data_IF_038144766354
#
_entry.id   IF_038144766354
#
_cell.length_a   1.000
_cell.length_b   1.000
_cell.length_c   1.000
_cell.angle_alpha   90.00
_cell.angle_beta   90.00
_cell.angle_gamma   90.00
#
_symmetry.space_group_name_H-M   'P 1'
#
loop_
_entity.id
_entity.type
_entity.pdbx_description
1 polymer ?
#
# COMPACT_ATOMS: atom_id res chain seq x y z
N UNK A 1 4.21 11.82 -12.01
CA UNK A 1 5.72 12.03 -11.41
C UNK A 1 5.89 10.83 -10.41
N UNK A 2 7.03 10.23 -10.13
CA UNK A 2 7.61 9.69 -9.33
C UNK A 2 6.26 9.54 -7.83
N UNK A 3 6.50 10.37 -7.21
CA UNK A 3 5.79 10.59 -5.96
C UNK A 3 4.50 10.06 -5.88
N UNK A 4 3.55 10.10 -6.87
CA UNK A 4 2.22 9.33 -7.04
C UNK A 4 2.09 7.99 -7.78
N UNK A 5 3.52 7.99 -8.77
CA UNK A 5 3.42 6.87 -9.10
C UNK A 5 4.19 5.38 -7.71
N UNK A 6 4.77 6.11 -6.72
CA UNK A 6 5.31 5.64 -5.28
C UNK A 6 3.47 5.22 -4.62
N UNK A 7 2.89 6.37 -4.94
CA UNK A 7 1.68 6.47 -3.43
C UNK A 7 0.83 5.48 -4.27
N UNK A 8 0.53 5.17 -5.05
CA UNK A 8 -0.67 4.52 -5.99
C UNK A 8 -0.21 2.61 -5.36
N UNK A 9 1.37 2.97 -6.18
CA UNK A 9 2.06 1.05 -5.92
C UNK A 9 1.73 0.79 -4.34
N UNK A 10 1.92 1.77 -3.28
CA UNK A 10 1.80 1.70 -1.96
C UNK A 10 0.03 1.36 -1.59
N UNK A 11 -0.96 1.97 -2.37
CA UNK A 11 -2.07 1.67 -2.29
C UNK A 11 -2.21 0.65 -2.66
N UNK A 12 -2.14 -0.12 -4.03
CA UNK A 12 -2.15 -1.52 -4.23
C UNK A 12 -1.15 -2.35 -3.79
N UNK A 13 -0.43 -2.43 -3.24
CA UNK A 13 0.61 -3.55 -3.42
C UNK A 13 0.85 -3.38 -1.77
N UNK A 14 -0.05 -3.04 -1.10
CA UNK A 14 -0.53 -3.08 0.47
C UNK A 14 -1.58 -3.44 0.76
N UNK A 15 -2.34 -2.93 -0.08
CA UNK A 15 -4.46 -3.10 -0.22
C UNK A 15 -4.76 -1.65 1.04
N UNK A 16 -4.07 -0.64 0.75
CA UNK A 16 -4.43 0.24 1.61
C UNK A 16 -5.27 1.31 1.11
N UNK A 17 -5.86 2.39 2.21
CA UNK A 17 -7.04 3.61 2.16
C UNK A 17 -6.34 4.64 1.65
N UNK A 18 -6.92 5.25 0.73
CA UNK A 18 -6.47 6.42 0.03
C UNK A 18 -6.10 7.23 1.21
N UNK A 19 -6.32 7.08 2.84
CA UNK A 19 -6.56 8.14 4.09
C UNK A 19 -5.09 7.36 4.86
N UNK A 20 -4.71 6.38 4.62
CA UNK A 20 -3.54 5.51 4.98
C UNK A 20 -2.50 5.86 4.39
N UNK A 21 -2.75 5.98 3.03
CA UNK A 21 -1.09 6.11 2.29
C UNK A 21 -0.91 7.50 2.31
N UNK A 22 -1.66 8.67 2.41
CA UNK A 22 -2.19 9.90 2.69
C UNK A 22 -0.87 9.69 3.92
N UNK A 23 -1.34 9.36 5.05
CA UNK A 23 -0.61 10.03 6.59
C UNK A 23 0.55 8.52 6.71
N UNK A 24 0.64 8.07 5.76
CA UNK A 24 2.03 7.21 5.87
C UNK A 24 3.44 7.97 6.35
N UNK A 25 4.17 8.12 7.39
CA UNK A 25 5.31 8.56 7.48
C UNK A 25 6.90 7.43 7.13
N UNK A 26 7.63 8.30 6.83
CA UNK A 26 8.69 7.51 6.20
C UNK A 26 9.24 6.31 7.50
N UNK A 27 9.05 6.55 8.86
CA UNK A 27 9.75 5.43 9.67
C UNK A 27 8.43 4.83 9.77
N UNK A 28 7.47 4.60 8.75
CA UNK A 28 6.60 3.29 8.87
C UNK A 28 7.33 2.20 8.15
N UNK A 29 8.31 2.56 6.86
CA UNK A 29 8.28 1.94 6.64
C UNK A 29 9.77 1.12 7.10
N UNK A 30 9.34 -0.01 6.95
CA UNK A 30 10.45 -1.02 8.16
C UNK A 30 11.12 -2.04 6.86
N UNK A 31 12.28 -1.31 6.13
CA UNK A 31 13.17 -2.38 4.93
C UNK A 31 13.61 -3.33 5.90
N UNK A 32 13.91 -3.56 7.13
CA UNK A 32 14.92 -4.33 7.53
C UNK A 32 13.58 -6.17 7.59
N UNK A 33 12.57 -5.44 8.02
CA UNK A 33 11.56 -6.76 8.36
C UNK A 33 10.83 -6.86 6.89
N UNK A 34 10.53 -5.87 6.07
CA UNK A 34 9.81 -6.09 4.71
C UNK A 34 8.31 -5.56 5.05
N UNK A 35 8.21 -4.86 5.93
CA UNK A 35 6.78 -4.75 6.67
C UNK A 35 6.60 -2.91 6.49
N UNK A 36 5.20 -2.20 6.54
CA UNK A 36 4.53 -1.06 6.53
C UNK A 36 3.14 -1.14 7.44
N UNK A 37 4.18 -0.67 8.31
CA UNK A 37 3.12 0.12 9.46
C UNK A 37 1.96 0.74 9.22
N UNK A 38 0.68 0.70 9.69
CA UNK A 38 -0.22 1.71 9.07
C UNK A 38 -1.08 1.82 10.57
N UNK A 39 -0.86 3.07 10.84
CA UNK A 39 -1.24 3.75 12.00
C UNK A 39 -2.78 3.69 11.66
N UNK A 40 -3.62 2.97 12.58
CA UNK A 40 -5.53 2.95 12.72
C UNK A 40 -5.87 4.03 13.50
N UNK A 41 -4.90 4.89 14.45
CA UNK A 41 -5.67 6.13 15.00
C UNK A 41 -6.02 5.70 16.31
N UNK A 42 -6.22 7.02 16.84
CA UNK A 42 -6.76 6.62 18.35
C UNK A 42 -7.78 5.26 18.73
N UNK A 43 -7.31 4.38 19.82
CA UNK A 43 -7.98 3.39 20.15
C UNK A 43 -8.06 2.28 19.36
N UNK A 44 -7.22 2.53 18.12
CA UNK A 44 -6.97 0.96 17.27
C UNK A 44 -5.90 0.30 17.28
N UNK A 45 -5.07 -1.05 17.48
CA UNK A 45 -4.24 -1.43 17.06
C UNK A 45 -3.63 -0.95 15.63
N UNK A 46 -2.31 -0.75 15.46
CA UNK A 46 -1.35 -0.82 14.11
C UNK A 46 -1.64 -1.94 13.68
N UNK A 47 -1.46 -1.83 12.29
CA UNK A 47 -1.61 -3.15 11.61
C UNK A 47 -0.39 -3.23 10.56
N UNK A 48 0.17 -4.23 10.08
CA UNK A 48 0.99 -4.41 8.95
C UNK A 48 0.30 -4.85 8.07
N UNK A 49 1.22 -4.50 6.94
CA UNK A 49 1.27 -5.21 5.90
C UNK A 49 2.77 -5.44 5.03
N UNK A 50 3.06 -6.20 4.34
CA UNK A 50 3.66 -6.32 3.20
C UNK A 50 4.60 -5.54 2.37
N UNK A 51 5.89 -5.16 2.69
CA UNK A 51 6.52 -4.32 1.65
C UNK A 51 7.47 -4.96 0.64
N UNK A 52 6.55 -5.20 -0.25
CA UNK A 52 7.35 -6.07 -1.53
C UNK A 52 8.97 -5.12 -1.55
N UNK A 53 9.87 -6.22 -2.47
CA UNK A 53 10.93 -5.94 -2.87
C UNK A 53 10.47 -5.03 -3.97
N UNK A 54 9.91 -5.18 -4.91
CA UNK A 54 9.90 -4.18 -5.82
C UNK A 54 9.25 -2.64 -5.49
N UNK A 55 8.70 -2.43 -4.29
CA UNK A 55 8.29 -1.67 -3.78
C UNK A 55 9.05 -0.80 -3.22
N UNK A 56 9.66 -1.56 -2.24
CA UNK A 56 10.56 -0.93 -1.70
C UNK A 56 12.09 -0.15 -2.56
N UNK A 57 12.26 -0.96 -3.59
CA UNK A 57 12.97 -0.05 -5.02
C UNK A 57 12.34 1.06 -5.16
N UNK A 58 11.21 1.40 -5.97
CA UNK A 58 10.62 1.92 -6.15
C UNK A 58 10.57 3.16 -4.84
N UNK A 59 10.04 3.14 -4.12
CA UNK A 59 10.35 3.57 -2.56
C UNK A 59 11.54 4.82 -2.18
N UNK A 60 12.61 3.91 -2.46
CA UNK A 60 14.26 4.01 -2.40
C UNK A 60 14.54 5.27 -3.12
N UNK A 61 13.98 5.01 -4.99
CA UNK A 61 14.08 5.84 -5.60
C UNK A 61 13.15 7.06 -5.42
N UNK A 62 11.57 7.10 -5.56
CA UNK A 62 11.34 8.21 -4.98
C UNK A 62 11.94 9.17 -3.53
N UNK A 63 12.23 8.36 -2.47
CA UNK A 63 13.32 9.12 -1.39
C UNK A 63 14.32 9.64 -1.90
N UNK A 64 15.02 9.19 -2.67
CA UNK A 64 16.02 9.77 -3.34
C UNK A 64 16.29 10.97 -3.90
N UNK A 65 15.39 10.94 -4.93
CA UNK A 65 14.81 12.32 -5.61
C UNK A 65 13.84 13.41 -4.90
N UNK A 66 13.12 12.66 -4.13
CA UNK A 66 11.98 14.28 -3.18
C UNK A 66 12.83 14.39 -1.66
N UNK A 67 13.59 13.74 -1.25
CA UNK A 67 13.87 13.43 0.09
C UNK A 67 12.78 14.50 1.14
N UNK A 68 11.90 13.64 1.37
CA UNK A 68 10.85 13.86 1.64
C UNK A 68 11.33 13.79 3.70
N UNK A 69 10.41 14.41 4.05
CA UNK A 69 11.09 14.79 5.98
C UNK A 69 9.78 14.92 6.75
N UNK A 70 9.72 13.29 7.46
CA UNK A 70 8.17 13.18 8.03
C UNK A 70 7.11 12.29 7.15
N UNK A 71 6.31 13.11 6.99
CA UNK A 71 5.24 12.31 6.07
C UNK A 71 5.96 11.92 4.80
N UNK A 72 5.95 10.58 4.27
CA UNK A 72 6.14 10.00 3.12
C UNK A 72 5.85 10.19 1.89
N UNK A 73 4.76 11.06 1.75
CA UNK A 73 3.97 11.62 0.72
C UNK A 73 3.77 13.21 1.06
N UNK A 74 4.44 14.11 1.07
CA UNK A 74 4.31 15.40 1.35
C UNK A 74 2.98 16.13 0.56
N UNK A 75 2.57 17.20 1.53
CA UNK A 75 1.45 18.29 0.77
C UNK A 75 3.11 19.33 -0.27
N UNK A 76 2.12 20.08 -0.54
CA UNK A 76 2.82 21.13 -1.01
C UNK A 76 3.68 22.22 -0.24
N UNK A 77 3.12 22.33 0.87
CA UNK A 77 3.64 23.30 1.93
C UNK A 77 4.67 22.01 2.57
N UNK A 78 4.78 20.89 2.44
CA UNK A 78 5.80 20.13 3.01
C UNK A 78 5.59 19.42 4.36
N UNK A 79 4.80 20.55 5.20
CA UNK A 79 4.48 20.37 6.49
C UNK A 79 3.21 19.32 7.09
N UNK A 80 2.52 19.52 6.00
CA UNK A 80 1.29 18.41 6.04
C UNK A 80 1.62 17.48 4.80
N UNK A 81 0.82 16.10 5.25
CA UNK A 81 1.01 15.46 3.83
C UNK A 81 -0.43 15.83 2.79
N UNK A 82 -0.07 14.84 1.64
CA UNK A 82 -1.11 14.88 0.80
C UNK A 82 -2.12 14.76 0.94
N UNK A 83 -3.17 15.27 0.60
CA UNK A 83 -4.40 15.61 1.34
C UNK A 83 -5.09 14.42 0.32
N UNK A 84 -6.61 13.64 0.90
CA UNK A 84 -7.39 12.54 0.24
C UNK A 84 -7.97 13.21 -0.95
N UNK A 85 -8.23 14.38 -0.98
CA UNK A 85 -8.40 15.28 -2.31
C UNK A 85 -7.21 15.06 -3.63
N UNK A 86 -6.44 15.52 -3.02
CA UNK A 86 -5.44 15.66 -4.04
C UNK A 86 -4.81 14.68 -4.50
N UNK A 87 -4.77 13.03 -3.80
CA UNK A 87 -4.47 11.88 -4.17
C UNK A 87 -5.50 11.15 -5.27
N UNK A 88 -7.11 11.59 -4.77
CA UNK A 88 -7.95 10.76 -5.73
C UNK A 88 -8.03 11.33 -6.84
N UNK A 89 -8.01 13.12 -6.77
CA UNK A 89 -7.97 14.04 -8.16
C UNK A 89 -6.58 13.61 -9.18
N UNK A 90 -5.19 12.98 -8.37
CA UNK A 90 -3.67 12.32 -9.63
C UNK A 90 -4.72 11.43 -9.51
N UNK A 91 -5.18 10.76 -8.94
CA UNK A 91 -5.22 8.95 -9.21
C UNK A 91 -6.28 9.09 -11.03
N UNK A 92 -7.34 9.91 -10.81
CA UNK A 92 -8.20 10.16 -11.99
C UNK A 92 -7.37 10.90 -13.35
N UNK A 93 -6.18 11.58 -12.91
CA UNK A 93 -5.64 12.31 -13.75
C UNK A 93 -4.87 10.93 -14.92
N UNK A 94 -4.15 10.37 -13.85
CA UNK A 94 -3.39 8.54 -14.18
C UNK A 94 -4.37 7.69 -14.82
N UNK A 95 -5.69 7.65 -14.37
CA UNK A 95 -6.86 6.74 -15.33
C UNK A 95 -7.25 7.04 -16.65
N UNK A 96 -7.44 8.66 -16.90
CA UNK A 96 -7.24 9.31 -17.88
C UNK A 96 -6.12 8.95 -18.91
N UNK A 97 -5.13 9.29 -18.85
CA UNK A 97 -3.42 8.99 -19.11
C UNK A 97 -3.81 7.85 -19.77
N UNK A 98 -4.24 6.78 -18.62
CA UNK A 98 -3.79 5.46 -19.16
C UNK A 98 -4.97 5.11 -19.70
N UNK A 99 -6.25 5.49 -20.30
CA UNK A 99 -7.17 5.57 -21.16
C UNK A 99 -8.24 4.42 -20.59
N UNK A 100 -8.47 4.04 -18.78
CA UNK A 100 -9.22 3.88 -18.59
C UNK A 100 -10.78 4.27 -18.63
N UNK A 101 -11.43 4.03 -19.50
CA UNK A 101 -12.59 3.82 -19.61
C UNK A 101 -13.43 3.71 -18.23
N UNK A 102 -13.36 2.43 -17.55
CA UNK A 102 -14.47 2.21 -16.15
C UNK A 102 -14.24 2.88 -15.48
N UNK A 103 -15.12 3.64 -15.06
CA UNK A 103 -15.45 4.33 -13.65
C UNK A 103 -14.30 3.36 -12.50
N UNK A 104 -13.25 3.96 -12.05
CA UNK A 104 -12.66 3.62 -11.10
C UNK A 104 -12.26 4.80 -9.98
N UNK A 105 -11.55 4.35 -8.94
CA UNK A 105 -10.91 5.17 -7.78
C UNK A 105 -10.14 4.99 -7.35
N UNK A 106 -9.43 5.16 -6.34
CA UNK A 106 -8.09 4.91 -5.30
C UNK A 106 -9.13 3.20 -4.45
N UNK A 107 -9.78 3.29 -4.30
CA UNK A 107 -10.56 2.24 -3.58
C UNK A 107 -10.95 0.88 -3.83
N UNK A 108 -10.65 1.44 -5.25
CA UNK A 108 -10.56 -0.02 -6.71
C UNK A 108 -8.92 -0.70 -6.74
N UNK A 109 -8.03 0.00 -6.32
CA UNK A 109 -6.66 -0.51 -5.84
C UNK A 109 -6.68 -1.60 -4.79
N UNK A 110 -7.17 -1.03 -3.50
CA UNK A 110 -7.75 -2.20 -2.36
C UNK A 110 -8.69 -3.32 -3.19
N UNK A 111 -9.25 -2.83 -3.75
CA UNK A 111 -10.56 -4.14 -3.76
C UNK A 111 -9.89 -4.93 -5.09
N UNK A 112 -9.32 -4.25 -5.90
CA UNK A 112 -8.20 -5.28 -6.51
C UNK A 112 -7.07 -5.41 -5.65
N UNK A 113 -6.44 -5.46 -5.02
CA UNK A 113 -5.04 -6.64 -4.32
C UNK A 113 -6.08 -7.53 -3.77
N UNK A 114 -7.17 -7.06 -2.99
CA UNK A 114 -8.13 -8.26 -2.18
C UNK A 114 -8.13 -9.26 -3.51
N UNK A 115 -8.76 -8.72 -4.09
CA UNK A 115 -9.52 -9.82 -5.50
C UNK A 115 -7.76 -10.93 -5.69
N UNK A 116 -7.02 -10.16 -5.97
CA UNK A 116 -5.91 -10.75 -6.53
C UNK A 116 -4.93 -11.91 -6.01
N UNK A 117 -5.16 -11.36 -4.30
CA UNK A 117 -4.90 -12.34 -3.42
C UNK A 117 -5.15 -13.16 -3.08
N UNK A 118 -6.73 -13.46 -3.39
CA UNK A 118 -7.33 -14.74 -3.36
C UNK A 118 -7.32 -15.30 -4.45
N UNK A 119 -7.70 -14.60 -5.57
CA UNK A 119 -7.59 -15.17 -6.98
C UNK A 119 -5.79 -16.12 -6.57
N UNK A 120 -4.80 -15.65 -6.61
CA UNK A 120 -3.07 -16.24 -5.72
C UNK A 120 -3.65 -17.48 -4.85
N UNK A 121 -4.49 -17.74 -4.58
CA UNK A 121 -5.00 -18.86 -3.06
C UNK A 121 -4.99 -18.22 -1.90
N UNK A 122 -4.47 -17.26 -1.66
CA UNK A 122 -4.13 -16.40 -0.30
C UNK A 122 -5.69 -16.80 0.56
N UNK A 123 -4.93 -17.77 2.19
CA UNK A 123 -6.51 -17.64 2.87
C UNK A 123 -7.19 -16.44 3.11
N UNK A 124 -8.49 -16.02 3.10
CA UNK A 124 -9.24 -14.69 3.54
C UNK A 124 -9.09 -14.31 4.35
N UNK A 125 -9.11 -15.51 5.45
CA UNK A 125 -8.30 -13.87 6.64
C UNK A 125 -7.43 -13.82 6.46
N UNK A 126 -6.43 -14.31 6.36
CA UNK A 126 -5.11 -13.62 6.13
C UNK A 126 -5.47 -11.78 5.47
N UNK A 127 -6.39 -12.59 3.89
CA UNK A 127 -6.86 -11.07 3.38
C UNK A 127 -7.42 -10.28 4.39
N UNK A 128 -8.45 -10.73 4.68
CA UNK A 128 -9.15 -9.57 6.00
C UNK A 128 -8.27 -9.27 6.85
N UNK A 129 -6.83 -9.67 7.68
CA UNK A 129 -5.93 -8.91 8.51
C UNK A 129 -5.18 -8.11 7.95
N UNK A 130 -4.78 -7.74 6.51
CA UNK A 130 -4.11 -7.24 5.94
C UNK A 130 -4.58 -6.49 5.66
N UNK A 131 -5.95 -6.18 5.28
CA UNK A 131 -7.43 -5.06 4.86
C UNK A 131 -7.69 -4.09 6.56
N UNK A 132 -7.18 -4.66 7.31
CA UNK A 132 -7.38 -4.07 8.98
C UNK A 132 -9.21 -4.65 9.34
N UNK A 133 -9.67 -5.28 8.98
CA UNK A 133 -11.16 -5.69 9.18
C UNK A 133 -11.43 -5.75 10.75
N UNK A 134 -11.91 -5.16 11.39
CA UNK A 134 -11.94 -4.57 12.81
C UNK A 134 -12.86 -5.85 13.97
N UNK A 135 -13.68 -6.69 12.81
CA UNK A 135 -14.40 -7.90 13.31
C UNK A 135 -13.66 -8.85 13.58
N UNK A 136 -12.35 -9.37 13.77
CA UNK A 136 -11.48 -10.65 13.89
C UNK A 136 -11.40 -10.45 15.63
N UNK A 137 -12.07 -10.97 16.31
CA UNK A 137 -12.42 -11.28 17.72
C UNK A 137 -11.22 -12.18 18.13
N UNK A 138 -10.14 -11.94 18.05
CA UNK A 138 -9.30 -12.91 18.61
C UNK A 138 -7.36 -12.43 18.26
N UNK A 139 -6.83 -11.85 18.96
CA UNK A 139 -6.06 -10.95 19.39
C UNK A 139 -4.68 -11.08 19.67
N UNK A 140 -3.97 -12.36 20.75
CA UNK A 140 -3.18 -12.81 20.67
C UNK A 140 -2.02 -13.58 20.14
N UNK A 141 -3.00 -14.66 19.55
CA UNK A 141 -2.56 -16.04 18.70
C UNK A 141 -1.94 -15.22 16.92
N UNK A 142 -2.77 -14.65 17.01
CA UNK A 142 -2.97 -14.15 15.53
C UNK A 142 -1.83 -12.90 15.14
N UNK A 143 -1.35 -12.46 16.01
CA UNK A 143 -0.18 -11.13 15.79
C UNK A 143 0.92 -12.08 15.43
N UNK A 144 1.45 -12.94 16.08
CA UNK A 144 3.09 -13.35 15.89
C UNK A 144 2.99 -14.60 14.49
N UNK A 145 1.70 -15.17 14.17
CA UNK A 145 1.61 -15.86 13.46
C UNK A 145 0.62 -15.11 12.37
N UNK A 146 0.38 -13.93 12.09
CA UNK A 146 0.24 -13.04 10.85
C UNK A 146 1.24 -12.33 10.79
N UNK A 147 2.23 -12.13 11.38
CA UNK A 147 3.37 -11.60 11.14
C UNK A 147 4.59 -12.62 9.86
N UNK A 148 4.38 -13.79 10.38
CA UNK A 148 5.05 -14.50 9.35
C UNK A 148 4.54 -15.08 8.17
N UNK A 149 3.26 -14.98 8.42
CA UNK A 149 2.20 -15.34 6.96
C UNK A 149 2.29 -14.30 6.26
N UNK A 150 1.98 -12.84 7.06
CA UNK A 150 2.08 -11.54 6.03
C UNK A 150 3.26 -11.17 5.17
N UNK A 151 4.17 -11.83 5.69
CA UNK A 151 5.96 -11.83 4.85
C UNK A 151 6.04 -13.34 3.94
N UNK A 152 5.15 -14.27 4.23
CA UNK A 152 5.48 -15.20 2.97
C UNK A 152 4.72 -14.93 1.78
N UNK A 153 3.38 -14.05 1.79
CA UNK A 153 2.41 -13.95 1.17
C UNK A 153 3.24 -12.56 -0.05
N UNK A 154 3.11 -13.32 -0.98
CA UNK A 154 3.45 -12.22 -2.47
C UNK A 154 2.36 -11.49 -2.89
N UNK A 155 3.45 -10.08 -3.06
CA UNK A 155 2.45 -9.18 -3.07
C UNK A 155 2.01 -8.86 -4.95
N UNK A 156 0.68 -8.59 -4.93
CA UNK A 156 0.35 -8.95 -6.41
C UNK A 156 1.22 -7.72 -7.57
N UNK A 157 1.40 -6.62 -6.76
CA UNK A 157 2.51 -5.73 -7.64
C UNK A 157 3.77 -6.69 -8.24
N UNK A 158 4.26 -7.55 -7.07
CA UNK A 158 5.51 -8.11 -7.63
C UNK A 158 5.06 -8.98 -8.72
N UNK A 159 4.08 -9.96 -8.81
CA UNK A 159 3.67 -10.63 -9.63
C UNK A 159 3.21 -9.80 -11.14
N UNK A 160 2.90 -8.33 -10.92
CA UNK A 160 2.66 -8.17 -11.93
C UNK A 160 4.18 -7.22 -12.57
N UNK A 161 5.14 -6.87 -11.66
CA UNK A 161 6.06 -6.76 -12.36
C UNK A 161 7.34 -7.66 -12.86
N UNK A 162 6.87 -9.33 -12.46
CA UNK A 162 7.71 -9.93 -13.13
C UNK A 162 7.02 -10.70 -14.58
N UNK A 163 5.79 -10.48 -14.60
CA UNK A 163 5.00 -10.68 -16.07
C UNK A 163 5.78 -9.68 -17.17
N UNK A 164 6.12 -8.03 -16.44
CA UNK A 164 6.39 -7.34 -17.63
C UNK A 164 7.79 -7.38 -17.59
N UNK A 165 8.64 -8.02 -16.78
CA UNK A 165 9.86 -8.52 -17.25
C UNK A 165 9.96 -9.76 -17.81
N UNK A 166 9.05 -10.80 -17.96
CA UNK A 166 8.79 -11.97 -18.83
C UNK A 166 8.69 -11.53 -20.22
N UNK A 167 7.43 -10.33 -20.57
CA UNK A 167 7.15 -10.39 -21.72
C UNK A 167 8.00 -9.85 -22.60
N UNK A 168 9.40 -9.44 -22.30
CA UNK A 168 10.55 -8.64 -23.81
C UNK A 168 11.34 -9.83 -24.20
#
# INVERSE_FOLDING_TARGET
GLRYRAAFSVAYGGGLRASEVTHLKIGDIDSDRMLIRIDQGKGRKDRHVMLSPSLLVLLRDYYREARPAGWLFPGRNRVDPISTRQFNRAFGVACDFAEIKKRVSPHTLRHSFATHLLEGGTDIRVIQVLLGHAKLETTTIYTKVAIKTIRDVTSPLDLLVRREAGAG
#
